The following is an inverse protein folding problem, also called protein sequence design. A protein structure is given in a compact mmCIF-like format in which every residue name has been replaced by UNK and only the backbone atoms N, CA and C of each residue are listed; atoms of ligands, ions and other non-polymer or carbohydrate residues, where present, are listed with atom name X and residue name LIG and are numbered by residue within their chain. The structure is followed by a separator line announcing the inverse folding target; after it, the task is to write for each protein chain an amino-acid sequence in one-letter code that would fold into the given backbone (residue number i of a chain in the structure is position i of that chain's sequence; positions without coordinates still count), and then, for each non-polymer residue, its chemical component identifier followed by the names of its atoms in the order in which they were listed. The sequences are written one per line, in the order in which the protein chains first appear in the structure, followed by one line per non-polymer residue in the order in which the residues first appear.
data_IF_001420659525
#
_entry.id   IF_001420659525
#
_cell.length_a   1.000
_cell.length_b   1.000
_cell.length_c   1.000
_cell.angle_alpha   90.00
_cell.angle_beta   90.00
_cell.angle_gamma   90.00
#
_symmetry.space_group_name_H-M   'P 1'
#
loop_
_entity.id
_entity.type
_entity.pdbx_description
1 polymer ?
#
# COMPACT_ATOMS: atom_id res chain seq x y z
N UNK A 1 -8.92 -4.90 -0.89
CA UNK A 1 -7.83 -4.12 -1.18
C UNK A 1 -6.91 -4.30 -1.51
N UNK A 2 -6.62 -4.45 -2.70
CA UNK A 2 -5.16 -5.38 -3.45
C UNK A 2 -3.82 -3.60 -3.00
N UNK A 3 -2.86 -4.54 -3.20
CA UNK A 3 -2.40 -3.40 -3.06
C UNK A 3 -0.40 -3.97 -3.26
N UNK A 4 0.33 -3.12 -3.77
CA UNK A 4 2.03 -3.42 -4.40
C UNK A 4 2.98 -2.60 -3.81
N UNK A 5 3.62 -2.84 -2.92
CA UNK A 5 4.39 -2.80 -1.99
C UNK A 5 5.80 -2.96 -2.87
N UNK A 6 6.42 -1.60 -2.94
CA UNK A 6 7.89 -1.37 -3.28
C UNK A 6 8.97 -1.16 -2.50
N UNK A 7 10.35 -1.54 -2.36
CA UNK A 7 10.89 -0.87 -1.40
C UNK A 7 11.89 0.49 -2.76
N UNK A 8 11.73 1.05 -2.01
CA UNK A 8 12.50 2.46 -2.42
C UNK A 8 14.02 2.94 -1.84
N UNK A 9 14.34 3.02 -3.48
CA UNK A 9 16.24 3.06 -3.49
C UNK A 9 16.75 1.98 -4.61
N UNK A 10 18.01 1.97 -4.29
CA UNK A 10 18.95 1.34 -5.29
C UNK A 10 18.34 -0.46 -5.47
N UNK A 11 18.41 -0.95 -4.18
CA UNK A 11 18.47 -2.09 -4.41
C UNK A 11 16.70 -2.35 -4.28
N UNK A 12 15.80 -2.17 -5.26
CA UNK A 12 14.24 -2.36 -4.78
C UNK A 12 13.86 -3.26 -4.50
N UNK A 13 14.41 -4.48 -5.35
CA UNK A 13 14.15 -5.83 -5.00
C UNK A 13 12.60 -6.39 -6.43
N UNK A 14 12.24 -7.46 -6.20
CA UNK A 14 11.45 -7.83 -6.51
C UNK A 14 9.88 -6.99 -5.57
N UNK A 15 8.57 -6.78 -6.17
CA UNK A 15 7.74 -5.78 -5.45
C UNK A 15 6.21 -6.87 -5.05
N UNK A 16 6.11 -6.40 -3.50
CA UNK A 16 4.63 -7.54 -2.65
C UNK A 16 3.73 -7.03 -3.24
N UNK A 17 3.00 -8.06 -3.62
CA UNK A 17 1.64 -7.61 -4.40
C UNK A 17 0.63 -8.50 -3.48
N UNK A 18 -0.46 -8.20 -2.73
CA UNK A 18 -1.68 -9.24 -2.21
C UNK A 18 -2.48 -8.40 -1.40
N UNK A 19 -3.18 -8.91 -0.53
CA UNK A 19 -4.33 -7.83 -0.17
C UNK A 19 -3.85 -7.59 1.20
N UNK A 20 -3.93 -6.08 1.48
CA UNK A 20 -3.29 -5.12 2.43
C UNK A 20 -4.48 -5.64 3.89
N UNK A 21 -4.01 -6.08 5.08
CA UNK A 21 -4.74 -6.44 6.22
C UNK A 21 -5.37 -5.26 6.67
N UNK A 22 -4.23 -4.19 7.12
CA UNK A 22 -5.39 -3.17 7.89
C UNK A 22 -4.49 -2.02 7.35
N UNK A 23 -4.80 -0.46 7.61
CA UNK A 23 -4.12 0.25 6.90
C UNK A 23 -2.99 0.84 7.97
N UNK A 24 -1.50 1.22 6.90
CA UNK A 24 -0.33 0.88 7.56
C UNK A 24 -0.08 2.66 8.70
N UNK A 25 -0.03 2.15 10.16
CA UNK A 25 -0.05 2.91 11.62
C UNK A 25 1.32 2.82 11.75
N UNK A 26 1.95 4.24 12.72
CA UNK A 26 3.01 4.08 13.10
C UNK A 26 3.09 3.24 14.53
N UNK A 27 4.11 2.75 14.53
CA UNK A 27 4.27 1.51 15.67
C UNK A 27 3.75 0.24 15.10
N UNK A 28 2.93 0.33 13.92
CA UNK A 28 2.16 -1.61 14.02
C UNK A 28 3.41 -1.78 12.69
N UNK A 29 3.56 -3.31 12.32
CA UNK A 29 3.72 -3.41 11.24
C UNK A 29 2.76 -3.64 9.93
N UNK A 30 3.16 -3.47 8.40
CA UNK A 30 2.16 -3.67 7.45
C UNK A 30 2.45 -5.32 7.38
N UNK A 31 0.96 -5.92 6.90
CA UNK A 31 0.95 -7.24 6.70
C UNK A 31 0.26 -7.05 5.62
N UNK A 32 0.75 -7.93 4.43
CA UNK A 32 0.16 -8.18 3.27
C UNK A 32 -0.19 -9.69 2.84
N UNK A 33 -0.98 -9.86 2.88
CA UNK A 33 -1.40 -11.54 2.34
C UNK A 33 -1.30 -11.71 0.95
N UNK A 34 -0.79 -12.80 0.67
CA UNK A 34 -0.53 -13.02 -0.39
C UNK A 34 -1.75 -13.82 -1.35
N UNK A 35 -2.17 -13.88 -2.68
CA UNK A 35 -3.47 -14.78 -3.80
C UNK A 35 -3.36 -16.05 -2.94
N UNK A 36 -2.13 -16.81 -2.68
CA UNK A 36 -2.88 -18.29 -2.33
C UNK A 36 -3.46 -18.25 -1.13
N UNK A 37 -3.41 -17.24 -0.03
CA UNK A 37 -4.14 -17.16 1.15
C UNK A 37 -3.06 -17.97 2.15
N UNK A 38 -2.10 -18.31 1.85
CA UNK A 38 -1.53 -19.10 2.87
C UNK A 38 0.00 -18.21 3.18
N UNK A 39 0.80 -16.92 2.31
CA UNK A 39 1.43 -16.51 2.61
C UNK A 39 1.65 -15.38 2.98
N UNK A 40 2.79 -14.43 3.96
CA UNK A 40 1.72 -13.19 4.38
C UNK A 40 3.34 -12.43 4.30
N UNK A 41 3.42 -11.80 3.91
CA UNK A 41 4.32 -10.79 4.00
C UNK A 41 4.66 -9.53 5.11
N UNK A 42 5.43 -9.47 5.84
CA UNK A 42 5.14 -8.78 7.31
C UNK A 42 6.73 -7.57 7.34
N UNK A 43 6.22 -6.41 7.22
CA UNK A 43 7.57 -5.63 7.48
C UNK A 43 8.15 -5.36 8.79
N UNK A 44 8.94 -4.70 9.56
CA UNK A 44 9.62 -4.26 10.55
C UNK A 44 8.46 -2.95 11.04
N UNK A 45 7.99 -2.64 12.44
CA UNK A 45 7.48 -1.73 12.72
C UNK A 45 7.78 -0.09 11.53
N UNK A 46 6.61 0.66 11.77
CA UNK A 46 6.41 1.80 10.61
C UNK A 46 7.14 3.16 11.64
N UNK A 47 7.74 3.84 11.03
CA UNK A 47 8.49 4.99 12.03
C UNK A 47 7.46 5.81 11.09
N UNK A 48 7.11 5.99 10.30
CA UNK A 48 6.49 7.38 9.84
C UNK A 48 5.83 7.20 8.51
N UNK A 49 4.18 6.97 8.24
CA UNK A 49 3.66 7.04 6.89
C UNK A 49 3.27 8.54 6.74
N UNK A 50 3.23 8.59 4.83
CA UNK A 50 2.78 9.53 4.34
C UNK A 50 2.26 9.26 3.42
N UNK A 51 0.82 9.92 3.29
CA UNK A 51 -0.24 9.90 2.14
C UNK A 51 0.12 10.78 1.27
N UNK A 52 0.05 10.61 0.00
CA UNK A 52 0.09 11.97 -1.12
C UNK A 52 -1.36 12.00 -1.12
N UNK A 53 -1.69 13.66 -1.10
CA UNK A 53 -2.52 13.98 -0.97
C UNK A 53 -3.80 13.75 -2.86
N UNK A 54 -5.31 12.94 -2.82
CA UNK A 54 -6.27 12.44 -3.42
C UNK A 54 -5.10 11.42 -4.34
N UNK A 55 -4.50 10.96 -4.07
CA UNK A 55 -3.67 9.68 -5.03
C UNK A 55 -3.93 8.32 -3.37
N UNK A 56 -4.27 7.02 -3.73
CA UNK A 56 -3.79 5.95 -3.23
C UNK A 56 -2.68 5.56 -3.20
N UNK A 57 -1.17 6.20 -2.71
CA UNK A 57 -0.14 6.14 -2.48
C UNK A 57 0.17 6.69 -1.32
N UNK A 58 1.29 5.65 -0.27
CA UNK A 58 1.34 5.96 0.62
C UNK A 58 2.89 5.32 0.52
N UNK A 59 4.15 6.35 1.30
CA UNK A 59 5.22 6.28 1.48
C UNK A 59 5.37 5.76 3.09
N UNK A 60 6.09 4.59 3.26
CA UNK A 60 6.20 3.97 4.36
C UNK A 60 7.42 4.26 4.76
N UNK A 61 8.70 4.50 5.80
CA UNK A 61 9.29 4.22 6.76
C UNK A 61 9.24 3.57 7.40
N UNK A 62 9.95 2.34 7.96
CA UNK A 62 10.31 1.55 8.71
C UNK A 62 11.83 1.27 9.73
N UNK A 63 12.05 0.74 10.36
CA UNK A 63 13.71 0.85 10.94
C UNK A 63 14.28 0.80 10.07
N UNK A 64 14.44 -0.21 8.78
CA UNK A 64 15.50 -1.02 7.87
C UNK A 64 15.41 -0.51 6.84
N UNK A 65 14.21 0.32 6.18
CA UNK A 65 14.13 0.46 4.90
C UNK A 65 12.80 1.05 4.55
N UNK A 66 12.67 1.80 3.51
CA UNK A 66 11.49 3.04 3.12
C UNK A 66 10.88 1.65 1.99
N UNK A 67 9.47 2.53 1.83
CA UNK A 67 8.61 1.83 1.01
C UNK A 67 7.48 2.46 0.16
N UNK A 68 7.39 2.03 -1.16
CA UNK A 68 5.91 3.19 -1.73
C UNK A 68 5.16 1.54 -1.98
N UNK A 69 3.60 2.19 -1.39
CA UNK A 69 2.29 1.16 -1.00
C UNK A 69 1.92 2.23 -1.99
N UNK A 70 1.70 1.53 -3.03
CA UNK A 70 0.18 1.62 -4.25
C UNK A 70 -1.01 0.85 -3.61
N UNK A 71 -2.22 1.53 -3.60
CA UNK A 71 -3.48 0.79 -3.27
C UNK A 71 -4.32 0.36 -4.75
N UNK A 72 -4.41 -0.64 -5.01
CA UNK A 72 -5.34 -0.92 -6.40
C UNK A 72 -6.49 -0.98 -5.92
N UNK A 73 -7.51 0.31 -6.37
CA UNK A 73 -8.94 0.26 -5.81
C UNK A 73 -9.61 0.27 -7.47
N UNK A 74 -10.45 -1.59 -6.97
CA UNK A 74 -10.86 -1.81 -7.97
C UNK A 74 -12.17 -1.37 -8.61
N UNK A 75 -12.45 0.01 -8.13
CA UNK A 75 -13.45 0.79 -8.58
C UNK A 75 -12.77 1.54 -10.24
N UNK A 76 -13.53 0.71 -11.03
CA UNK A 76 -14.60 1.42 -12.08
C UNK A 76 -15.68 2.50 -11.67
N UNK A 77 -15.41 3.68 -12.13
CA UNK A 77 -17.20 4.08 -12.53
C UNK A 77 -17.49 5.00 -10.92
N UNK A 78 -16.92 6.36 -10.83
CA UNK A 78 -18.32 7.20 -10.67
C UNK A 78 -17.43 8.56 -11.76
N UNK A 79 -18.18 8.44 -12.64
CA UNK A 79 -18.10 9.75 -13.35
C UNK A 79 -19.62 10.67 -12.83
N UNK A 80 -18.87 11.76 -11.84
CA UNK A 80 -20.09 12.39 -11.68
C UNK A 80 -20.62 13.33 -12.77
N UNK A 81 -21.57 12.90 -13.58
CA UNK A 81 -21.72 13.99 -14.84
C UNK A 81 -23.32 14.35 -14.50
N UNK A 82 -22.98 16.01 -14.75
CA UNK A 82 -23.93 16.55 -14.17
C UNK A 82 -25.34 16.41 -15.35
N UNK A 83 -26.31 15.79 -15.43
CA UNK A 83 -27.46 15.79 -15.94
C UNK A 83 -28.20 17.16 -15.81
N UNK A 84 -27.91 17.64 -16.34
CA UNK A 84 -29.01 19.18 -16.48
C UNK A 84 -30.19 18.60 -17.25
N UNK A 85 -30.97 18.98 -16.72
CA UNK A 85 -32.66 19.18 -17.15
C UNK A 85 -33.77 19.63 -16.20
#
# INVERSE_FOLDING_TARGET
MEVVLRKVGRNSGRAVVGRLLRPPRKGSVVVIEFADGLHEYVTTPVKRVLQLCGQDTYYLQTANSRYRLEVRSSQSGVVDQPVAN
#
